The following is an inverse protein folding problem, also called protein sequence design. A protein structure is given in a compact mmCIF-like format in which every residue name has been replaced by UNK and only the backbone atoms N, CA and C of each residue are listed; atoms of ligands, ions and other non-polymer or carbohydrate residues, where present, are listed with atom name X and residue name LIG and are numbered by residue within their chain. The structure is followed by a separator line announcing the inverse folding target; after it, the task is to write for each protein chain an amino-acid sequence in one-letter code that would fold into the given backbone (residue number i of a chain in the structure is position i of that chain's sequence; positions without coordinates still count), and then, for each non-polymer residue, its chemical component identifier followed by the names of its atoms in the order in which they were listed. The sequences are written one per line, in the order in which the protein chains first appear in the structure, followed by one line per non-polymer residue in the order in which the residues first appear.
data_IF_284588433740
#
_entry.id   IF_284588433740
#
_cell.length_a   1.000
_cell.length_b   1.000
_cell.length_c   1.000
_cell.angle_alpha   90.00
_cell.angle_beta   90.00
_cell.angle_gamma   90.00
#
_symmetry.space_group_name_H-M   'P 1'
#
loop_
_entity.id
_entity.type
_entity.pdbx_description
1 polymer ?
#
# COMPACT_ATOMS: atom_id res chain seq x y z
N UNK A 1 13.17 4.09 -7.53
CA UNK A 1 12.65 5.35 -8.83
C UNK A 1 11.83 6.25 -8.28
N UNK A 2 11.19 7.11 -8.99
CA UNK A 2 10.67 8.67 -8.28
C UNK A 2 9.61 7.73 -9.76
N UNK A 3 7.90 8.98 -9.35
CA UNK A 3 6.89 8.86 -10.21
C UNK A 3 7.20 9.84 -11.48
N UNK A 4 8.45 10.57 -11.26
CA UNK A 4 8.75 11.07 -12.49
C UNK A 4 9.87 10.58 -14.05
N UNK A 5 10.57 9.48 -12.93
CA UNK A 5 10.99 8.44 -13.70
C UNK A 5 10.09 7.65 -14.55
N UNK A 6 8.61 6.95 -13.84
CA UNK A 6 7.77 6.26 -14.55
C UNK A 6 7.59 7.20 -15.50
N UNK A 7 7.28 8.60 -15.52
CA UNK A 7 6.61 9.29 -16.57
C UNK A 7 7.39 9.82 -17.80
N UNK A 8 9.14 9.51 -17.60
CA UNK A 8 10.05 9.09 -18.78
C UNK A 8 9.67 7.99 -19.44
N UNK A 9 9.57 7.03 -18.37
CA UNK A 9 9.48 5.43 -19.66
C UNK A 9 7.81 5.41 -19.96
N UNK A 10 6.89 6.18 -19.51
CA UNK A 10 5.74 6.43 -20.54
C UNK A 10 5.73 7.28 -21.54
N UNK A 11 6.72 8.48 -21.25
CA UNK A 11 6.77 9.01 -22.94
C UNK A 11 8.19 8.58 -23.93
N UNK A 12 8.93 7.97 -23.01
CA UNK A 12 9.94 7.27 -23.96
C UNK A 12 8.87 5.83 -24.65
N UNK A 13 7.83 4.86 -23.74
CA UNK A 13 7.24 4.29 -24.89
C UNK A 13 6.48 4.75 -26.12
N UNK A 14 5.55 5.96 -25.37
CA UNK A 14 5.08 6.81 -26.55
C UNK A 14 5.68 7.16 -27.92
N UNK A 15 7.30 7.74 -27.75
CA UNK A 15 8.01 8.64 -28.74
C UNK A 15 8.84 7.11 -29.48
N UNK A 16 9.03 6.14 -29.31
CA UNK A 16 9.20 4.57 -29.73
C UNK A 16 8.49 4.43 -30.66
N UNK A 17 7.02 4.67 -30.68
CA UNK A 17 6.12 4.43 -31.61
C UNK A 17 6.12 6.19 -32.75
N UNK A 18 6.18 7.13 -32.14
CA UNK A 18 6.25 8.14 -32.93
C UNK A 18 7.56 7.93 -33.66
N UNK A 19 8.58 7.41 -33.67
CA UNK A 19 9.88 7.33 -34.24
C UNK A 19 9.69 6.30 -35.36
N UNK A 20 9.20 5.33 -35.09
CA UNK A 20 8.37 4.38 -36.10
C UNK A 20 7.23 5.10 -37.53
N UNK A 21 6.81 6.54 -37.09
CA UNK A 21 5.54 7.15 -38.10
C UNK A 21 4.48 6.49 -37.71
N UNK A 22 4.04 6.38 -36.12
CA UNK A 22 2.97 7.21 -35.57
C UNK A 22 3.03 7.86 -35.17
N UNK A 23 1.51 8.54 -35.28
CA UNK A 23 0.85 9.77 -34.83
C UNK A 23 0.04 9.83 -33.74
N UNK A 24 -0.60 10.77 -32.98
CA UNK A 24 -1.90 10.88 -32.37
C UNK A 24 -2.81 10.36 -32.72
N UNK A 25 -3.35 9.32 -32.23
CA UNK A 25 -5.23 8.94 -32.34
C UNK A 25 -6.28 9.75 -31.85
N UNK A 26 -6.44 11.31 -32.15
CA UNK A 26 -7.29 12.06 -30.89
C UNK A 26 -8.83 11.39 -30.90
N UNK A 27 -9.08 10.25 -32.09
CA UNK A 27 -10.53 10.00 -32.47
C UNK A 27 -10.89 9.11 -31.30
N UNK A 28 -10.22 8.53 -30.06
CA UNK A 28 -11.03 7.73 -29.25
C UNK A 28 -11.22 8.45 -27.99
N UNK A 29 -12.06 7.49 -27.15
CA UNK A 29 -13.23 8.19 -25.89
C UNK A 29 -11.58 8.55 -25.32
N UNK A 30 -11.86 9.94 -24.43
CA UNK A 30 -10.87 9.86 -23.38
C UNK A 30 -11.27 8.82 -22.39
N UNK A 31 -9.64 10.03 -20.88
CA UNK A 31 -9.76 8.37 -19.98
C UNK A 31 -11.27 8.36 -19.27
N UNK A 32 -11.56 7.12 -19.12
CA UNK A 32 -13.04 6.42 -18.37
C UNK A 32 -13.03 5.14 -17.70
N UNK A 33 -11.79 4.54 -17.37
CA UNK A 33 -11.52 3.55 -16.74
C UNK A 33 -10.79 3.53 -15.66
N UNK A 34 -10.35 4.37 -14.80
CA UNK A 34 -9.32 5.21 -13.65
C UNK A 34 -7.94 5.18 -14.41
N UNK A 35 -7.79 5.22 -15.95
CA UNK A 35 -6.13 5.34 -16.04
C UNK A 35 -5.47 6.14 -15.09
N UNK A 36 -4.23 6.07 -14.97
CA UNK A 36 -3.20 7.70 -14.35
C UNK A 36 -2.93 8.24 -15.84
N UNK A 37 -2.93 8.15 -16.90
CA UNK A 37 -2.55 8.62 -17.96
C UNK A 37 -2.43 7.37 -19.34
N UNK A 38 -2.97 7.77 -20.49
CA UNK A 38 -2.90 6.92 -21.86
C UNK A 38 -2.67 7.98 -22.50
N UNK A 39 -2.15 7.18 -23.70
CA UNK A 39 -1.88 8.10 -25.35
C UNK A 39 -2.28 6.87 -26.30
N UNK A 40 -2.76 7.64 -27.21
CA UNK A 40 -3.82 6.42 -28.46
C UNK A 40 -3.01 6.62 -29.91
N UNK A 41 -1.91 6.00 -30.58
CA UNK A 41 -1.08 6.27 -31.54
C UNK A 41 -1.24 5.64 -32.69
N UNK A 42 -1.63 6.18 -33.26
CA UNK A 42 -1.91 5.84 -35.21
C UNK A 42 -1.04 5.43 -36.59
N UNK A 43 -0.31 4.66 -37.26
CA UNK A 43 -0.17 4.66 -38.14
C UNK A 43 -1.02 4.90 -38.78
N UNK A 44 -2.15 4.85 -39.44
CA UNK A 44 -3.09 4.91 -40.02
C UNK A 44 -3.95 3.30 -40.49
N UNK A 45 -3.40 2.41 -40.08
CA UNK A 45 -4.18 0.76 -39.72
C UNK A 45 -4.57 0.26 -38.71
N UNK A 46 -3.48 0.86 -38.12
CA UNK A 46 -3.54 -0.07 -36.35
C UNK A 46 -4.03 1.44 -35.29
N UNK A 47 -3.91 0.87 -34.08
CA UNK A 47 -4.01 1.81 -32.44
C UNK A 47 -3.76 0.43 -31.71
N UNK A 48 -2.16 1.69 -31.25
CA UNK A 48 -1.21 1.53 -29.94
C UNK A 48 -1.71 2.37 -29.11
N UNK A 49 -2.34 1.82 -28.10
CA UNK A 49 -2.59 2.34 -26.63
C UNK A 49 -1.58 2.11 -25.35
N UNK A 50 -0.70 3.32 -25.56
CA UNK A 50 0.28 3.40 -24.60
C UNK A 50 -0.47 3.67 -22.98
N UNK A 51 -0.33 2.49 -21.90
CA UNK A 51 -1.12 3.33 -20.91
C UNK A 51 -0.42 3.13 -19.27
N UNK A 52 -0.51 3.84 -19.01
CA UNK A 52 -0.39 3.83 -16.88
C UNK A 52 -1.74 3.74 -16.66
N UNK A 53 -1.30 2.93 -15.45
CA UNK A 53 -2.70 2.08 -15.10
C UNK A 53 -2.31 1.31 -13.62
N UNK A 54 -3.38 1.62 -12.34
CA UNK A 54 -2.76 1.37 -11.24
C UNK A 54 -2.88 -0.20 -10.88
N UNK A 55 -2.65 -0.73 -10.02
CA UNK A 55 -2.51 -1.98 -9.92
C UNK A 55 -2.57 -2.43 -8.25
N UNK A 56 -3.37 -3.42 -7.36
CA UNK A 56 -2.72 -3.20 -6.37
C UNK A 56 -3.09 -5.54 -6.24
N UNK A 57 -2.11 -6.41 -5.48
CA UNK A 57 -2.22 -7.46 -5.38
C UNK A 57 -2.99 -7.26 -3.83
N UNK A 58 -4.05 -8.51 -3.72
CA UNK A 58 -4.43 -8.67 -2.76
C UNK A 58 -3.55 -9.13 -1.31
N UNK A 59 -1.94 -9.65 -1.79
CA UNK A 59 -1.01 -9.65 -0.66
C UNK A 59 -0.37 -8.57 -0.05
N UNK A 60 -1.10 -6.93 -0.73
CA UNK A 60 -0.96 -5.98 -0.27
C UNK A 60 0.25 -5.08 -0.34
N UNK A 61 1.12 -5.56 -1.95
CA UNK A 61 1.42 -4.75 -2.90
C UNK A 61 1.08 -4.16 -3.88
N UNK A 62 0.81 -2.86 -4.36
CA UNK A 62 0.55 -2.03 -4.89
C UNK A 62 1.72 -1.11 -5.98
N UNK A 63 1.04 -0.59 -7.17
CA UNK A 63 1.83 -0.23 -7.92
C UNK A 63 1.36 0.72 -9.45
N UNK A 64 2.19 1.15 -10.24
CA UNK A 64 1.85 1.48 -11.41
C UNK A 64 2.22 0.57 -12.86
N UNK A 65 1.24 0.58 -13.34
CA UNK A 65 1.71 -0.33 -14.42
C UNK A 65 1.79 0.07 -15.87
N UNK A 66 2.86 -0.01 -16.24
CA UNK A 66 3.20 0.74 -18.01
C UNK A 66 2.82 -0.81 -18.72
N UNK A 67 1.65 -0.44 -19.63
CA UNK A 67 1.04 -1.39 -20.55
C UNK A 67 1.01 -0.65 -22.12
N UNK A 68 2.10 -1.59 -22.81
CA UNK A 68 1.58 -1.11 -24.22
C UNK A 68 0.71 -2.05 -24.90
N UNK A 69 -0.03 -1.97 -25.63
CA UNK A 69 -1.09 -2.60 -26.26
C UNK A 69 -1.83 -2.56 -27.87
N UNK A 70 -2.10 -3.20 -28.66
CA UNK A 70 -3.08 -3.17 -29.80
C UNK A 70 -4.40 -3.38 -29.49
N UNK A 71 -4.79 -2.16 -29.98
CA UNK A 71 -6.65 -2.27 -29.62
C UNK A 71 -7.25 -3.13 -30.67
N UNK A 72 -7.62 -4.01 -30.54
CA UNK A 72 -8.45 -5.10 -31.10
C UNK A 72 -9.64 -5.04 -31.37
N UNK A 73 -10.78 -4.03 -30.58
CA UNK A 73 -11.51 -3.78 -30.92
C UNK A 73 -11.86 -3.44 -32.10
N UNK A 74 -13.47 -2.98 -32.83
CA UNK A 74 -13.20 -2.42 -34.32
C UNK A 74 -13.99 -1.08 -33.88
N UNK A 75 -12.43 -0.41 -34.10
CA UNK A 75 -12.13 1.21 -33.97
C UNK A 75 -10.85 1.01 -34.96
N UNK A 76 -11.37 2.41 -36.30
CA UNK A 76 -11.04 3.13 -37.05
C UNK A 76 -10.59 3.92 -36.42
N UNK A 77 -8.50 4.06 -36.84
CA UNK A 77 -7.76 4.97 -37.16
C UNK A 77 -8.64 6.17 -37.19
N UNK A 78 -8.01 7.39 -37.01
CA UNK A 78 -8.17 8.74 -37.52
C UNK A 78 -9.84 8.99 -37.52
N UNK A 79 -11.03 8.01 -36.84
CA UNK A 79 -12.25 8.89 -37.23
C UNK A 79 -12.08 10.04 -36.00
N UNK A 80 -13.55 10.61 -36.59
CA UNK A 80 -13.81 12.06 -35.67
C UNK A 80 -14.51 11.84 -34.98
N UNK A 81 -15.22 10.93 -34.63
CA UNK A 81 -16.53 10.30 -33.61
C UNK A 81 -15.49 9.51 -32.37
N UNK A 82 -16.10 10.30 -31.94
CA UNK A 82 -15.06 10.02 -30.02
C UNK A 82 -15.93 9.22 -29.32
N UNK A 83 -17.37 8.44 -29.75
CA UNK A 83 -17.45 7.59 -29.39
C UNK A 83 -17.23 5.76 -28.67
N UNK A 84 -16.03 6.16 -29.18
CA UNK A 84 -15.68 4.48 -29.52
C UNK A 84 -14.40 4.02 -28.28
N UNK A 85 -15.07 3.23 -27.12
CA UNK A 85 -13.82 3.22 -26.03
C UNK A 85 -13.41 1.71 -26.54
N UNK A 86 -11.75 2.70 -26.30
CA UNK A 86 -10.80 1.34 -26.50
C UNK A 86 -10.77 0.88 -24.76
N UNK A 87 -11.42 -1.00 -24.57
CA UNK A 87 -11.18 -1.10 -23.61
C UNK A 87 -9.75 -1.58 -22.77
N UNK A 88 -9.25 -1.04 -21.87
CA UNK A 88 -8.02 -1.22 -21.56
C UNK A 88 -7.94 -2.77 -21.01
N UNK A 89 -9.24 -3.66 -20.87
CA UNK A 89 -9.01 -5.16 -20.34
C UNK A 89 -8.85 -6.43 -21.79
N UNK A 90 -9.03 -5.70 -22.94
CA UNK A 90 -9.30 -6.14 -24.74
C UNK A 90 -8.30 -5.71 -25.07
N UNK A 91 -6.71 -4.83 -24.60
CA UNK A 91 -5.84 -4.97 -25.21
C UNK A 91 -5.18 -6.08 -25.65
N UNK A 92 -4.73 -6.57 -26.64
CA UNK A 92 -3.68 -7.08 -27.03
C UNK A 92 -2.00 -6.75 -26.20
N UNK A 93 -2.04 -7.17 -25.36
CA UNK A 93 -0.55 -6.41 -24.39
C UNK A 93 0.54 -6.80 -25.19
N UNK A 94 1.83 -6.18 -26.06
CA UNK A 94 2.47 -5.92 -26.64
C UNK A 94 3.72 -6.19 -25.52
N UNK A 95 3.91 -5.37 -24.86
CA UNK A 95 4.89 -5.13 -23.50
C UNK A 95 3.89 -4.55 -22.09
N UNK A 96 4.41 -4.95 -21.37
CA UNK A 96 4.20 -4.78 -19.74
C UNK A 96 5.71 -4.31 -19.21
N UNK A 97 5.41 -3.24 -17.88
CA UNK A 97 6.09 -3.21 -17.33
C UNK A 97 5.51 -2.53 -15.85
N UNK A 98 5.63 -3.31 -14.71
CA UNK A 98 5.18 -2.83 -13.15
C UNK A 98 6.00 -2.50 -12.72
N UNK A 99 5.54 -0.85 -11.50
CA UNK A 99 6.47 -0.24 -10.43
C UNK A 99 5.82 -0.41 -9.24
N UNK A 100 6.64 -1.32 -8.56
CA UNK A 100 6.23 -1.28 -7.44
C UNK A 100 6.28 -0.56 -6.37
N UNK A 101 5.00 -0.26 -5.62
CA UNK A 101 5.57 1.08 -4.70
C UNK A 101 6.06 0.67 -3.34
N UNK A 102 6.77 1.18 -2.84
CA UNK A 102 7.22 0.20 -1.68
C UNK A 102 6.91 1.34 -0.54
N UNK A 103 6.87 2.34 -0.62
CA UNK A 103 5.82 3.36 0.46
C UNK A 103 4.56 3.88 0.84
N UNK A 104 4.04 4.07 1.99
CA UNK A 104 3.08 4.40 2.12
C UNK A 104 2.06 5.39 1.28
N UNK A 105 1.26 5.61 1.30
CA UNK A 105 0.31 6.10 0.67
C UNK A 105 0.55 7.69 0.41
N UNK A 106 0.76 7.43 2.15
CA UNK A 106 0.43 9.11 2.59
C UNK A 106 2.13 10.13 2.36
N UNK A 107 2.50 9.40 1.11
CA UNK A 107 3.77 9.62 0.82
C UNK A 107 4.40 9.96 -0.36
N UNK A 108 5.02 10.92 -0.82
CA UNK A 108 5.32 10.70 -2.51
C UNK A 108 6.33 9.49 -2.92
N UNK A 109 5.49 9.16 -3.60
CA UNK A 109 5.66 7.56 -4.32
C UNK A 109 7.18 7.10 -4.41
N UNK A 110 7.77 6.40 -3.77
CA UNK A 110 8.67 5.20 -4.17
C UNK A 110 8.74 4.17 -4.55
N UNK A 111 8.94 3.84 -6.05
CA UNK A 111 9.05 2.95 -6.65
C UNK A 111 10.08 1.74 -6.43
N UNK A 112 10.06 0.31 -6.85
CA UNK A 112 11.13 -0.28 -6.99
C UNK A 112 10.63 -1.33 -7.84
N UNK A 113 10.92 -2.79 -7.70
CA UNK A 113 10.76 -4.03 -8.15
C UNK A 113 9.86 -4.96 -7.36
N UNK A 114 9.39 -5.86 -7.58
CA UNK A 114 8.56 -6.98 -6.81
C UNK A 114 9.04 -7.49 -5.41
N UNK A 115 10.59 -7.90 -5.53
CA UNK A 115 11.34 -8.29 -4.79
C UNK A 115 11.19 -7.20 -3.45
N UNK A 116 11.59 -6.00 -4.04
CA UNK A 116 11.91 -5.29 -3.00
C UNK A 116 10.37 -4.74 -2.29
N UNK A 117 9.41 -5.03 -2.99
CA UNK A 117 8.26 -4.31 -2.37
C UNK A 117 8.03 -5.77 -1.40
N UNK A 118 7.67 -6.88 -1.93
CA UNK A 118 7.72 -7.56 -1.07
C UNK A 118 8.75 -7.83 0.22
N UNK A 119 10.16 -7.84 0.10
CA UNK A 119 10.67 -7.50 0.95
C UNK A 119 10.32 -6.07 1.91
N UNK A 120 9.70 -5.33 1.86
CA UNK A 120 9.48 -3.86 2.66
C UNK A 120 8.22 -4.45 3.02
N UNK A 121 7.34 -5.45 2.30
CA UNK A 121 5.65 -5.67 3.49
C UNK A 121 6.28 -6.88 4.02
N UNK A 122 7.40 -7.92 3.85
CA UNK A 122 7.44 -8.60 4.75
C UNK A 122 8.12 -7.56 5.98
N UNK A 123 9.12 -7.16 6.17
CA UNK A 123 9.21 -6.26 7.29
C UNK A 123 8.73 -5.69 8.05
N UNK A 124 7.32 -4.72 7.38
CA UNK A 124 6.42 -4.25 7.77
C UNK A 124 5.08 -5.45 8.51
N UNK A 125 5.01 -6.39 8.23
CA UNK A 125 4.03 -7.16 8.45
C UNK A 125 4.64 -7.78 10.28
N UNK A 126 6.23 -7.72 9.86
CA UNK A 126 6.59 -8.17 11.09
C UNK A 126 7.10 -7.27 12.33
N UNK A 127 7.40 -5.46 11.74
CA UNK A 127 7.00 -4.57 12.85
C UNK A 127 5.41 -4.96 13.10
N UNK A 128 4.14 -5.03 12.33
CA UNK A 128 2.81 -4.83 13.03
C UNK A 128 3.06 -5.98 14.20
N UNK A 129 3.33 -7.38 13.75
CA UNK A 129 3.26 -8.39 14.25
C UNK A 129 3.95 -8.27 15.62
N UNK A 130 4.93 -7.50 15.91
CA UNK A 130 5.60 -7.03 17.13
C UNK A 130 4.91 -5.83 17.84
N UNK A 131 4.62 -5.16 17.09
CA UNK A 131 3.82 -4.08 17.96
C UNK A 131 2.58 -4.77 19.12
N UNK A 132 1.58 -5.56 18.06
CA UNK A 132 0.30 -6.22 18.30
C UNK A 132 1.14 -7.46 19.70
N UNK A 133 1.92 -8.16 19.64
CA UNK A 133 2.95 -8.53 20.57
C UNK A 133 2.90 -7.83 21.67
N UNK A 134 3.82 -6.82 21.30
CA UNK A 134 3.74 -5.60 22.89
C UNK A 134 2.68 -5.21 23.62
N UNK A 135 1.16 -5.40 22.87
CA UNK A 135 0.21 -5.01 23.30
C UNK A 135 -0.42 -6.49 24.21
N UNK A 136 0.13 -7.51 24.17
CA UNK A 136 0.16 -8.64 25.09
C UNK A 136 0.46 -8.25 26.59
N UNK A 137 -0.59 -8.92 27.23
CA UNK A 137 -0.66 -8.75 29.02
C UNK A 137 0.97 -9.21 29.69
N UNK A 138 1.50 -8.42 29.93
CA UNK A 138 2.84 -9.15 30.40
C UNK A 138 3.01 -8.91 32.15
N UNK A 139 2.64 -10.20 32.73
CA UNK A 139 3.12 -10.01 33.86
C UNK A 139 4.89 -10.18 34.36
N UNK A 140 4.64 -9.02 35.41
CA UNK A 140 5.66 -7.86 36.11
C UNK A 140 5.61 -8.34 37.44
N UNK A 141 4.77 -8.86 38.32
CA UNK A 141 4.19 -9.07 39.65
C UNK A 141 5.95 -9.34 40.44
N UNK A 142 6.50 -10.33 39.99
CA UNK A 142 7.65 -10.45 40.86
C UNK A 142 8.73 -9.25 41.00
N UNK A 143 8.99 -8.64 39.90
CA UNK A 143 9.56 -7.37 40.29
C UNK A 143 8.86 -5.93 40.54
N UNK A 144 7.57 -6.11 40.16
CA UNK A 144 6.73 -4.60 40.92
C UNK A 144 5.98 -4.94 42.14
N UNK A 145 5.63 -5.59 42.64
CA UNK A 145 5.35 -5.79 44.03
C UNK A 145 5.60 -5.38 44.88
N UNK A 146 6.68 -5.25 45.06
CA UNK A 146 7.62 -4.13 46.33
C UNK A 146 7.12 -3.33 46.15
N UNK A 147 7.18 -2.26 44.42
CA UNK A 147 7.28 -1.20 44.29
C UNK A 147 5.56 -0.73 44.65
N UNK A 148 4.30 -1.51 44.23
CA UNK A 148 3.10 -0.92 44.35
C UNK A 148 2.32 -1.64 45.83
N UNK A 149 3.42 -2.05 46.52
CA UNK A 149 3.01 -2.45 48.10
C UNK A 149 1.94 -1.00 48.41
N UNK A 150 3.24 -0.40 48.80
CA UNK A 150 2.37 1.06 49.11
C UNK A 150 1.11 1.93 48.47
N UNK A 151 0.92 1.54 47.31
CA UNK A 151 0.24 2.23 46.49
C UNK A 151 -1.29 1.07 46.97
N UNK A 152 -0.80 0.03 47.16
CA UNK A 152 -1.84 -0.64 47.66
C UNK A 152 -2.39 -0.25 49.03
N UNK A 153 -1.89 -0.09 49.88
CA UNK A 153 -2.00 0.75 51.42
C UNK A 153 -3.13 1.39 51.04
N UNK A 154 -2.21 2.63 50.09
CA UNK A 154 -3.29 3.92 50.16
C UNK A 154 -4.47 3.76 49.62
N UNK A 155 -4.31 2.96 48.12
CA UNK A 155 -5.94 3.44 47.09
C UNK A 155 -6.39 2.52 47.29
N UNK A 156 -6.26 1.15 48.05
CA UNK A 156 -6.96 0.30 48.46
C UNK A 156 -7.55 0.16 49.77
N UNK A 157 -7.02 0.97 50.74
CA UNK A 157 -7.11 1.50 52.09
C UNK A 157 -6.88 -0.05 53.04
N UNK A 158 -6.07 -0.91 52.51
CA UNK A 158 -5.95 -2.28 52.58
C UNK A 158 -4.40 -2.28 53.87
N UNK A 159 -5.07 -2.67 55.06
CA UNK A 159 -4.17 -2.47 56.39
C UNK A 159 -2.91 -3.74 56.22
N UNK A 160 -2.87 -4.93 56.36
CA UNK A 160 -2.34 -5.56 55.28
C UNK A 160 -2.38 -6.38 54.44
N UNK A 161 -0.44 -6.29 53.67
CA UNK A 161 -0.73 -6.55 51.99
C UNK A 161 0.61 -8.12 52.18
N UNK A 162 -0.28 -8.91 51.66
CA UNK A 162 0.87 -10.00 51.27
C UNK A 162 0.68 -9.88 49.98
N UNK A 163 2.62 -10.41 49.80
CA UNK A 163 2.82 -9.97 48.55
C UNK A 163 2.38 -11.37 47.32
N UNK A 164 2.09 -12.28 48.22
CA UNK A 164 1.45 -13.50 47.20
C UNK A 164 0.65 -12.57 46.40
N UNK A 165 -0.52 -12.46 46.93
CA UNK A 165 -2.34 -11.53 46.54
C UNK A 165 -1.60 -10.17 45.58
N UNK A 166 -0.76 -10.44 45.72
CA UNK A 166 -0.34 -8.79 44.26
C UNK A 166 0.00 -9.87 43.10
N UNK A 167 -1.13 -8.65 42.21
CA UNK A 167 -0.75 -8.92 40.78
C UNK A 167 -0.53 -7.56 39.63
N UNK A 168 0.46 -7.94 38.78
CA UNK A 168 0.69 -6.55 38.09
C UNK A 168 1.08 -7.26 36.54
N UNK A 169 0.12 -6.51 36.11
CA UNK A 169 0.63 -5.91 34.51
C UNK A 169 0.46 -4.93 34.11
N UNK A 170 1.75 -5.33 32.70
CA UNK A 170 2.09 -4.30 31.84
C UNK A 170 1.42 -4.71 30.50
N UNK A 171 0.69 -3.99 30.14
CA UNK A 171 -0.12 -3.50 29.03
C UNK A 171 -0.01 -2.34 27.92
N UNK A 172 -0.10 -2.49 26.82
CA UNK A 172 0.27 -1.00 26.25
C UNK A 172 0.64 0.10 26.87
N UNK A 173 1.59 -0.16 27.51
CA UNK A 173 2.77 0.73 28.39
C UNK A 173 1.99 0.92 29.37
N UNK A 174 0.89 0.84 29.88
CA UNK A 174 0.42 0.97 31.38
C UNK A 174 0.46 0.15 32.64
N UNK A 175 0.41 0.33 33.63
CA UNK A 175 0.76 -0.82 34.55
C UNK A 175 -0.65 -0.92 34.90
N UNK A 176 -1.44 -2.57 35.27
CA UNK A 176 -2.23 -2.68 36.42
C UNK A 176 -2.10 -3.37 37.51
N UNK A 177 -2.37 -2.97 38.60
CA UNK A 177 -2.16 -3.70 39.95
C UNK A 177 -3.64 -4.15 40.24
N UNK A 178 -3.48 -5.74 40.75
CA UNK A 178 -5.15 -5.97 40.78
C UNK A 178 -4.39 -6.57 42.28
N UNK A 179 -5.72 -6.68 43.64
CA UNK A 179 -5.26 -6.91 44.35
C UNK A 179 -6.71 -7.56 45.53
N UNK A 180 -6.72 -8.49 45.67
CA UNK A 180 -7.83 -10.05 45.37
C UNK A 180 -8.99 -8.91 44.32
N UNK A 181 -9.86 -7.99 45.13
CA UNK A 181 -10.99 -7.51 44.46
C UNK A 181 -11.09 -6.50 44.31
N UNK A 182 -9.55 -5.84 44.43
CA UNK A 182 -9.34 -4.21 43.92
C UNK A 182 -8.54 -4.46 42.96
N UNK A 183 -8.51 -3.47 41.69
CA UNK A 183 -8.15 -3.08 40.74
C UNK A 183 -8.18 -1.98 40.68
N UNK A 184 -6.35 -1.01 39.92
CA UNK A 184 -6.65 0.04 39.60
C UNK A 184 -5.20 -0.03 39.00
N UNK A 185 -5.73 1.30 37.59
CA UNK A 185 -3.99 1.46 37.05
C UNK A 185 -3.34 2.61 37.54
N UNK A 186 -2.14 2.12 37.24
CA UNK A 186 -0.67 3.01 37.64
C UNK A 186 -1.10 4.39 36.71
N UNK A 187 -0.79 5.68 37.11
CA UNK A 187 -0.77 6.77 36.52
C UNK A 187 0.68 7.28 36.36
#
# INVERSE_FOLDING_TARGET
MKFIDINREFTAAANSYMAQGYYINAGTMGGSQGEVAHIDLTNGTEIIRVLLTTFNNYLGTEGVELIVGRVKDDIKPNQEDRWNTVWNERLEVISNKKFYRLNNRAQDGFYGTEEEANAAEEKRFDRYKSRRSNDSALDVTTKAAPMVKKYIHEKFGVRRVKMDDIKVVKHGGRYTVTYHKHTAQLH
#
